data_IF_080250916960
#
_entry.id   IF_080250916960
#
_cell.length_a   1.000
_cell.length_b   1.000
_cell.length_c   1.000
_cell.angle_alpha   90.00
_cell.angle_beta   90.00
_cell.angle_gamma   90.00
#
_symmetry.space_group_name_H-M   'P 1'
#
loop_
_entity.id
_entity.type
_entity.pdbx_description
1 polymer ?
#
# COMPACT_ATOMS: atom_id res chain seq x y z
N UNK A 1 -57.03 -30.22 -19.90
CA UNK A 1 -58.27 -29.93 -18.72
C UNK A 1 -58.01 -29.47 -17.47
N UNK A 2 -58.04 -28.06 -17.08
CA UNK A 2 -59.57 -27.92 -16.73
C UNK A 2 -60.39 -28.95 -15.93
N UNK A 3 -61.00 -28.17 -14.76
CA UNK A 3 -61.09 -26.67 -13.63
C UNK A 3 -62.11 -27.00 -12.74
N UNK A 4 -62.17 -26.46 -11.04
CA UNK A 4 -61.25 -25.26 -10.63
C UNK A 4 -60.67 -25.42 -9.69
N UNK A 5 -59.97 -24.14 -8.29
CA UNK A 5 -60.31 -23.07 -8.52
C UNK A 5 -61.40 -22.40 -7.52
N UNK A 6 -61.03 -21.99 -6.31
CA UNK A 6 -61.91 -21.52 -5.46
C UNK A 6 -61.28 -19.76 -4.78
N UNK A 7 -62.09 -18.99 -4.62
CA UNK A 7 -62.37 -17.82 -3.78
C UNK A 7 -60.99 -16.86 -3.26
N UNK A 8 -60.93 -15.90 -3.64
CA UNK A 8 -61.81 -14.79 -3.08
C UNK A 8 -61.11 -13.71 -1.87
N UNK A 9 -59.98 -13.34 -1.70
CA UNK A 9 -60.00 -11.19 -1.84
C UNK A 9 -60.90 -10.69 -0.53
N UNK A 10 -59.89 -9.84 0.53
CA UNK A 10 -60.01 -9.30 1.18
C UNK A 10 -58.97 -7.92 1.74
N UNK A 11 -59.38 -6.75 0.98
CA UNK A 11 -58.70 -5.44 1.66
C UNK A 11 -59.52 -4.64 1.97
N UNK A 12 -59.09 -3.21 2.49
CA UNK A 12 -57.94 -2.67 3.34
C UNK A 12 -58.58 -2.70 4.20
N UNK A 13 -57.34 -1.82 5.26
CA UNK A 13 -57.15 -0.68 6.26
C UNK A 13 -56.07 0.29 6.20
N UNK A 14 -56.61 1.34 6.57
CA UNK A 14 -55.94 2.32 6.44
C UNK A 14 -55.28 2.93 8.00
N UNK A 15 -54.24 3.41 7.95
CA UNK A 15 -53.84 4.43 9.55
C UNK A 15 -52.47 5.69 8.88
N UNK A 16 -52.93 6.45 8.98
CA UNK A 16 -51.80 7.67 9.14
C UNK A 16 -53.05 8.56 9.62
N UNK A 17 -52.59 9.97 10.43
CA UNK A 17 -51.13 10.55 10.79
C UNK A 17 -51.44 10.76 12.38
N UNK A 18 -49.82 11.36 12.63
CA UNK A 18 -49.88 12.96 13.07
C UNK A 18 -48.32 13.31 12.89
N UNK A 19 -48.15 14.20 12.97
CA UNK A 19 -46.85 15.57 13.62
C UNK A 19 -46.81 15.40 15.12
N UNK A 20 -45.50 15.63 15.59
CA UNK A 20 -45.66 16.85 16.43
C UNK A 20 -43.71 17.58 16.34
N UNK A 21 -44.23 19.05 16.55
CA UNK A 21 -43.04 20.17 17.03
C UNK A 21 -43.09 20.38 17.93
N UNK A 22 -42.30 21.58 18.63
CA UNK A 22 -41.50 21.92 19.74
C UNK A 22 -41.17 20.27 20.62
N UNK A 23 -40.28 20.46 21.34
CA UNK A 23 -39.07 21.97 22.48
C UNK A 23 -39.54 22.52 23.75
N UNK A 24 -38.88 21.78 24.83
CA UNK A 24 -38.29 22.48 25.64
C UNK A 24 -37.91 21.95 26.55
N UNK A 25 -36.61 22.10 27.28
CA UNK A 25 -36.23 21.80 28.49
C UNK A 25 -36.69 22.44 29.60
N UNK A 26 -36.16 21.58 30.64
CA UNK A 26 -35.52 22.47 31.69
C UNK A 26 -34.14 21.27 32.86
N UNK A 27 -33.44 21.97 32.93
CA UNK A 27 -32.29 21.94 34.49
C UNK A 27 -32.57 20.81 34.78
N UNK A 28 -30.86 20.69 35.04
CA UNK A 28 -30.08 21.42 35.72
C UNK A 28 -28.62 21.18 36.23
N UNK A 29 -27.83 22.05 36.00
CA UNK A 29 -26.42 22.03 36.88
C UNK A 29 -25.80 21.02 37.12
N UNK A 30 -24.56 21.25 36.86
CA UNK A 30 -23.55 21.78 37.18
C UNK A 30 -22.41 22.94 36.64
N UNK A 31 -21.91 23.87 37.95
CA UNK A 31 -21.44 24.79 37.23
C UNK A 31 -19.50 24.99 37.20
N UNK A 32 -19.18 25.89 36.55
CA UNK A 32 -17.34 25.72 36.54
C UNK A 32 -17.54 27.18 36.45
N UNK A 33 -16.88 28.16 36.72
CA UNK A 33 -16.00 29.73 36.65
C UNK A 33 -15.54 29.75 34.76
N UNK A 34 -16.74 31.10 34.88
CA UNK A 34 -16.48 32.03 33.75
C UNK A 34 -15.34 33.09 34.50
N UNK A 35 -14.02 32.85 33.42
CA UNK A 35 -13.30 34.52 33.50
C UNK A 35 -13.83 35.28 32.99
N UNK A 36 -13.17 36.94 33.72
CA UNK A 36 -13.86 38.27 33.50
C UNK A 36 -13.48 38.25 32.26
N UNK A 37 -15.06 39.64 31.35
CA UNK A 37 -14.81 39.63 30.09
C UNK A 37 -13.60 41.18 29.81
N UNK A 38 -12.40 40.41 28.86
CA UNK A 38 -11.97 41.85 28.35
C UNK A 38 -12.17 42.71 27.78
N UNK A 39 -12.43 44.10 28.29
CA UNK A 39 -12.56 45.34 28.12
C UNK A 39 -11.59 45.41 26.47
N UNK A 40 -12.40 46.03 25.42
CA UNK A 40 -11.49 46.00 24.34
C UNK A 40 -11.28 47.24 24.33
N UNK A 41 -9.97 47.86 24.18
CA UNK A 41 -9.26 48.79 23.99
C UNK A 41 -8.54 49.21 22.41
N UNK A 42 -8.73 50.33 21.59
CA UNK A 42 -8.60 50.60 20.58
C UNK A 42 -6.33 50.58 20.36
N UNK A 43 -5.90 48.96 19.78
CA UNK A 43 -4.50 49.18 19.52
C UNK A 43 -4.52 48.40 18.43
N UNK A 44 -4.73 48.70 17.15
CA UNK A 44 -4.47 47.79 16.28
C UNK A 44 -3.62 48.01 15.54
N UNK A 45 -3.12 47.23 14.67
CA UNK A 45 -1.51 46.95 13.50
C UNK A 45 0.12 47.12 14.59
N UNK A 46 0.47 46.75 14.90
CA UNK A 46 1.97 46.32 15.28
C UNK A 46 2.27 45.41 15.50
N UNK A 47 1.69 43.88 15.44
CA UNK A 47 2.34 42.78 15.70
C UNK A 47 2.26 41.10 15.42
N UNK A 48 2.00 41.35 13.59
CA UNK A 48 1.26 40.40 12.54
C UNK A 48 2.89 39.81 11.72
N UNK A 49 4.15 40.00 12.04
CA UNK A 49 5.19 39.86 11.42
C UNK A 49 5.82 38.83 11.78
N UNK A 50 6.11 39.00 13.76
CA UNK A 50 6.76 38.01 14.18
C UNK A 50 6.62 37.09 15.20
N UNK A 51 5.58 36.25 15.06
CA UNK A 51 4.59 35.59 15.52
C UNK A 51 4.82 33.53 14.67
N UNK A 52 5.00 34.29 13.32
CA UNK A 52 4.78 33.24 12.02
C UNK A 52 6.19 32.55 11.93
N UNK A 53 7.51 33.38 12.00
CA UNK A 53 8.57 32.42 12.08
C UNK A 53 8.54 31.90 13.17
N UNK A 54 8.75 32.27 14.33
CA UNK A 54 9.48 31.91 15.31
C UNK A 54 8.83 29.84 15.67
N UNK A 55 6.79 30.30 14.97
CA UNK A 55 6.54 28.89 14.97
C UNK A 55 6.68 27.98 14.15
N UNK A 56 6.96 28.57 13.17
CA UNK A 56 7.88 27.92 11.83
C UNK A 56 9.58 27.19 12.42
N UNK A 57 9.84 27.40 12.82
CA UNK A 57 11.26 27.23 14.06
C UNK A 57 10.82 25.88 14.43
N UNK A 58 10.10 26.13 15.55
CA UNK A 58 9.45 25.17 16.82
C UNK A 58 9.03 24.06 15.94
N UNK A 59 7.78 24.55 14.92
CA UNK A 59 7.20 23.29 14.78
C UNK A 59 8.32 22.34 13.44
N UNK A 60 9.60 22.88 13.18
CA UNK A 60 11.12 22.17 12.73
C UNK A 60 11.81 21.37 13.60
N UNK A 61 11.63 21.70 14.74
CA UNK A 61 12.75 21.15 15.74
C UNK A 61 11.70 20.32 16.62
N UNK A 62 10.80 20.72 16.67
CA UNK A 62 9.23 19.65 17.22
C UNK A 62 9.17 17.97 16.62
N UNK A 63 9.66 18.03 15.59
CA UNK A 63 9.29 16.66 14.78
C UNK A 63 9.88 16.03 15.86
N UNK A 64 9.47 14.64 16.20
CA UNK A 64 10.17 13.37 16.41
C UNK A 64 10.52 12.63 15.78
N UNK A 65 12.29 12.30 15.96
CA UNK A 65 12.92 11.47 14.83
C UNK A 65 12.18 10.50 14.90
N UNK A 66 11.78 10.15 13.22
CA UNK A 66 11.53 8.46 12.55
C UNK A 66 12.16 7.43 13.47
N UNK A 67 12.03 6.99 14.51
CA UNK A 67 12.68 5.85 14.80
C UNK A 67 12.04 4.63 14.00
N UNK A 68 12.56 4.49 12.85
CA UNK A 68 11.81 3.54 11.86
C UNK A 68 12.65 2.30 12.07
N UNK A 69 12.55 1.39 13.40
CA UNK A 69 13.37 0.63 13.91
C UNK A 69 13.48 -0.68 12.52
N UNK A 70 14.87 -0.99 12.12
CA UNK A 70 14.29 -1.61 10.45
C UNK A 70 15.34 -2.74 11.26
N UNK A 71 14.81 -4.31 11.77
CA UNK A 71 15.49 -5.08 12.60
C UNK A 71 15.91 -5.72 11.19
N UNK A 72 17.27 -5.76 10.48
CA UNK A 72 17.41 -6.57 9.54
C UNK A 72 17.54 -8.10 9.66
N UNK A 73 17.17 -9.18 10.15
CA UNK A 73 17.09 -10.32 10.15
C UNK A 73 17.55 -11.24 9.08
N UNK A 74 18.63 -11.79 8.82
CA UNK A 74 18.33 -12.90 7.79
C UNK A 74 18.29 -14.32 8.99
N UNK A 75 17.31 -14.81 8.86
CA UNK A 75 17.31 -16.47 9.38
C UNK A 75 17.72 -17.43 8.56
N UNK A 76 18.18 -18.46 9.31
CA UNK A 76 18.53 -20.05 8.69
C UNK A 76 17.72 -20.50 7.65
N UNK A 77 18.69 -21.16 6.35
CA UNK A 77 17.67 -21.86 5.78
C UNK A 77 16.41 -23.10 6.59
N UNK A 78 16.52 -23.08 7.63
CA UNK A 78 15.52 -24.23 8.35
C UNK A 78 14.39 -23.91 9.06
N UNK A 79 14.53 -22.37 9.20
CA UNK A 79 13.31 -21.69 9.34
C UNK A 79 12.63 -21.09 8.33
N UNK A 80 12.76 -20.99 7.01
CA UNK A 80 12.31 -20.94 5.84
C UNK A 80 11.50 -22.01 5.44
N UNK A 81 11.89 -23.41 6.04
CA UNK A 81 10.68 -24.76 5.75
C UNK A 81 9.76 -25.05 6.31
N UNK A 82 10.39 -24.93 7.94
CA UNK A 82 9.37 -24.89 9.30
C UNK A 82 8.07 -23.67 9.30
N UNK A 83 8.41 -22.34 8.50
CA UNK A 83 8.22 -20.89 8.22
C UNK A 83 6.79 -21.82 7.19
N UNK A 84 7.09 -22.58 6.21
CA UNK A 84 6.41 -22.55 5.31
C UNK A 84 5.31 -24.11 5.34
N UNK A 85 5.86 -25.02 6.45
CA UNK A 85 5.31 -26.04 6.58
C UNK A 85 3.90 -25.93 7.94
N UNK A 86 4.30 -24.80 8.65
CA UNK A 86 3.68 -23.71 9.06
C UNK A 86 2.13 -23.38 8.63
N UNK A 87 2.77 -22.52 7.11
CA UNK A 87 1.38 -21.70 6.89
C UNK A 87 0.54 -23.22 5.64
N UNK A 88 1.45 -24.11 5.52
CA UNK A 88 0.83 -25.10 4.93
C UNK A 88 -0.32 -26.11 5.01
N UNK A 89 0.08 -26.13 6.48
CA UNK A 89 -0.99 -27.11 7.68
C UNK A 89 -1.99 -25.57 7.97
N UNK A 90 -1.67 -24.77 7.60
CA UNK A 90 -2.70 -23.45 8.01
C UNK A 90 -4.11 -23.10 6.45
N UNK A 91 -3.32 -23.20 5.27
CA UNK A 91 -3.83 -23.10 3.91
C UNK A 91 -4.84 -24.23 4.50
N UNK A 92 -4.36 -25.78 4.71
CA UNK A 92 -5.85 -26.56 4.91
C UNK A 92 -6.60 -27.05 5.73
N UNK A 93 -6.65 -25.71 6.85
CA UNK A 93 -7.15 -25.95 8.37
C UNK A 93 -8.58 -25.29 7.90
N UNK A 94 -9.74 -25.54 7.81
CA UNK A 94 -11.13 -25.00 7.80
C UNK A 94 -11.13 -24.00 8.58
N UNK A 95 -11.88 -22.69 8.72
CA UNK A 95 -11.40 -21.79 9.43
C UNK A 95 -10.36 -20.78 9.64
N UNK A 96 -9.27 -21.05 9.11
CA UNK A 96 -7.88 -19.88 8.79
C UNK A 96 -8.29 -19.42 8.00
N UNK A 97 -7.89 -18.10 7.87
CA UNK A 97 -7.51 -16.95 7.07
C UNK A 97 -6.80 -17.09 5.53
N UNK A 98 -6.26 -18.70 5.79
CA UNK A 98 -5.30 -18.95 4.46
C UNK A 98 -5.74 -19.48 3.68
N UNK A 99 -7.17 -20.74 4.79
CA UNK A 99 -7.78 -21.80 3.80
C UNK A 99 -8.87 -20.82 3.00
N UNK A 100 -9.31 -19.46 3.31
CA UNK A 100 -10.09 -18.73 2.03
C UNK A 100 -9.83 -18.37 1.21
N UNK A 101 -8.04 -18.65 1.00
CA UNK A 101 -7.82 -18.03 -0.45
C UNK A 101 -7.79 -18.16 -1.63
N UNK A 102 -8.29 -17.54 -2.69
CA UNK A 102 -8.71 -18.00 -4.19
C UNK A 102 -7.37 -18.69 -4.81
N UNK A 103 -8.12 -19.46 -5.60
CA UNK A 103 -6.73 -20.15 -6.77
C UNK A 103 -6.68 -19.16 -8.13
N UNK A 104 -5.40 -18.64 -8.14
CA UNK A 104 -4.97 -18.08 -9.60
C UNK A 104 -5.23 -19.08 -10.20
N UNK A 105 -4.73 -18.48 -11.99
CA UNK A 105 -4.71 -19.46 -13.14
C UNK A 105 -3.65 -19.88 -12.53
N UNK A 106 -3.20 -21.14 -13.08
CA UNK A 106 -2.30 -21.86 -13.56
C UNK A 106 -0.54 -21.20 -14.20
N UNK A 107 -0.20 -20.38 -13.04
CA UNK A 107 1.17 -19.59 -13.51
C UNK A 107 2.21 -20.49 -14.22
N UNK A 108 2.53 -21.34 -13.46
CA UNK A 108 3.67 -22.62 -13.85
C UNK A 108 2.86 -23.83 -13.98
N UNK A 109 3.44 -24.92 -14.35
CA UNK A 109 2.59 -26.50 -14.21
C UNK A 109 3.16 -26.71 -13.05
N UNK A 110 2.47 -27.85 -12.40
CA UNK A 110 2.78 -28.73 -11.29
C UNK A 110 2.57 -27.85 -9.84
N UNK A 111 2.28 -26.54 -10.34
CA UNK A 111 2.28 -25.79 -8.99
C UNK A 111 1.46 -25.21 -8.82
N UNK A 112 0.20 -25.04 -7.78
CA UNK A 112 -1.27 -24.22 -7.67
C UNK A 112 -0.68 -23.05 -6.49
N UNK A 113 -1.19 -22.01 -7.07
CA UNK A 113 -1.19 -20.41 -6.88
C UNK A 113 -2.43 -19.99 -5.95
N UNK A 114 -1.93 -19.90 -4.56
CA UNK A 114 -3.41 -19.26 -3.56
C UNK A 114 -3.09 -18.15 -3.50
N UNK A 115 -3.78 -16.79 -3.30
CA UNK A 115 -3.85 -15.51 -3.30
C UNK A 115 -5.55 -14.91 -2.54
N UNK A 116 -4.85 -14.34 -1.85
CA UNK A 116 -5.56 -13.56 -0.62
C UNK A 116 -5.68 -12.05 -0.59
N UNK A 117 -5.96 -11.24 -0.22
CA UNK A 117 -6.03 -9.52 -0.04
C UNK A 117 -6.01 -9.66 1.49
N UNK A 118 -5.08 -8.87 2.45
CA UNK A 118 -5.43 -8.49 4.00
C UNK A 118 -4.87 -6.78 4.42
N UNK A 119 -5.45 -5.70 4.75
CA UNK A 119 -4.41 -4.49 5.29
C UNK A 119 -4.20 -4.24 3.58
N UNK A 120 -4.68 -4.48 2.29
CA UNK A 120 -4.64 -4.18 1.28
C UNK A 120 -3.36 -4.53 0.62
N UNK A 121 -2.79 -5.50 1.57
CA UNK A 121 -1.43 -6.12 1.04
C UNK A 121 -2.21 -7.63 0.17
N UNK A 122 -1.46 -8.27 -0.94
CA UNK A 122 -1.55 -9.38 -1.58
C UNK A 122 -0.94 -9.92 -1.27
N UNK A 123 -1.26 -11.48 -0.65
CA UNK A 123 -0.40 -12.42 -0.51
C UNK A 123 -0.66 -13.76 -1.78
N UNK A 124 0.62 -14.12 -1.85
CA UNK A 124 0.41 -15.13 -2.92
C UNK A 124 1.39 -16.03 -2.30
N UNK A 125 1.01 -17.71 -1.82
CA UNK A 125 1.08 -19.01 -1.75
C UNK A 125 1.14 -19.84 -2.80
N UNK A 126 2.60 -20.71 -2.71
CA UNK A 126 2.83 -21.53 -3.78
C UNK A 126 2.98 -22.74 -3.47
N UNK A 127 1.99 -23.81 -3.67
CA UNK A 127 2.09 -25.14 -3.26
C UNK A 127 2.30 -26.79 -4.35
N UNK A 128 3.12 -27.24 -4.12
CA UNK A 128 3.57 -28.39 -4.75
C UNK A 128 2.53 -29.70 -3.98
N UNK A 129 1.21 -29.44 -4.90
CA UNK A 129 0.00 -30.65 -4.58
C UNK A 129 0.92 -31.97 -4.45
N UNK A 130 1.71 -32.10 -5.83
CA UNK A 130 2.09 -33.85 -5.64
C UNK A 130 3.33 -34.04 -4.27
N UNK A 131 4.03 -33.10 -4.07
CA UNK A 131 4.68 -33.30 -2.64
C UNK A 131 4.10 -33.22 -1.52
N UNK A 132 2.82 -32.52 -1.32
CA UNK A 132 1.76 -32.01 -0.24
C UNK A 132 2.39 -30.85 0.63
N UNK A 133 3.42 -29.93 0.01
CA UNK A 133 3.78 -28.91 0.91
C UNK A 133 3.87 -27.31 -0.22
N UNK A 134 4.18 -26.71 0.79
CA UNK A 134 4.59 -25.35 0.06
C UNK A 134 6.22 -24.81 -0.66
N UNK A 135 5.77 -24.69 -1.97
CA UNK A 135 7.23 -23.90 -2.16
C UNK A 135 7.76 -23.13 -1.73
N UNK A 136 6.81 -21.79 -1.72
CA UNK A 136 6.83 -20.50 -0.66
C UNK A 136 5.89 -19.81 -0.52
N UNK A 137 6.05 -18.04 -0.98
CA UNK A 137 5.31 -17.25 -1.14
C UNK A 137 5.97 -16.03 -1.78
N UNK A 138 5.21 -15.14 -1.80
CA UNK A 138 5.18 -13.64 -2.20
C UNK A 138 4.08 -12.64 -1.85
N UNK A 139 4.67 -11.81 -0.87
CA UNK A 139 3.86 -10.60 -0.54
C UNK A 139 4.16 -9.77 -0.96
N UNK A 140 3.12 -8.94 -1.66
CA UNK A 140 3.01 -7.76 -2.03
C UNK A 140 2.62 -6.41 -0.91
N UNK A 141 3.75 -6.33 -0.25
CA UNK A 141 3.75 -5.18 0.90
C UNK A 141 2.93 -3.79 0.30
N UNK A 142 2.65 -3.27 1.45
CA UNK A 142 2.34 -1.79 0.74
C UNK A 142 3.60 -0.61 1.05
N UNK A 143 3.65 -0.16 0.48
CA UNK A 143 4.81 0.86 0.87
C UNK A 143 5.05 2.11 1.54
N UNK A 144 4.88 1.55 2.62
CA UNK A 144 4.86 2.95 3.76
C UNK A 144 5.91 3.81 3.22
N UNK A 145 6.79 4.04 2.72
CA UNK A 145 8.14 4.88 2.10
C UNK A 145 7.34 5.75 0.95
N UNK A 146 6.21 6.14 0.78
CA UNK A 146 5.13 6.64 0.10
C UNK A 146 3.43 7.21 0.51
N UNK A 147 3.34 8.92 0.22
CA UNK A 147 1.95 8.99 0.45
C UNK A 147 1.16 7.87 -0.03
N UNK A 148 -0.64 8.27 0.96
CA UNK A 148 -1.54 7.48 0.83
C UNK A 148 -2.34 7.25 -0.25
N UNK A 149 -1.89 8.28 -1.51
CA UNK A 149 -2.25 8.46 -2.88
C UNK A 149 -1.84 7.64 -3.42
N UNK A 150 -0.05 7.68 -3.39
CA UNK A 150 0.86 6.63 -4.34
C UNK A 150 1.08 5.11 -3.80
N UNK A 151 0.27 4.90 -2.75
CA UNK A 151 0.05 3.50 -1.72
C UNK A 151 -1.00 2.62 -2.11
N UNK A 152 -1.74 3.31 -3.05
CA UNK A 152 -2.41 2.67 -3.95
C UNK A 152 -2.12 2.02 -5.12
N UNK A 153 -1.17 2.74 -5.64
CA UNK A 153 -1.03 2.06 -7.21
C UNK A 153 0.31 1.35 -6.96
N UNK A 154 1.34 1.48 -6.08
CA UNK A 154 2.48 0.43 -6.20
C UNK A 154 2.27 -0.39 -5.24
N UNK A 155 3.25 -1.40 -5.26
CA UNK A 155 3.62 -2.36 -3.64
C UNK A 155 5.04 -3.13 -4.04
N UNK A 156 5.12 -3.19 -2.89
CA UNK A 156 6.96 -3.57 -2.53
C UNK A 156 6.85 -5.32 -2.46
N UNK A 157 7.44 -6.05 -3.43
CA UNK A 157 6.90 -7.33 -3.60
C UNK A 157 8.37 -8.22 -2.66
N UNK A 158 7.99 -9.09 -1.46
CA UNK A 158 8.94 -9.89 -0.66
C UNK A 158 8.43 -11.40 -0.80
N UNK A 159 9.75 -12.18 -1.21
CA UNK A 159 9.28 -13.34 -1.53
C UNK A 159 10.68 -14.47 -1.28
N UNK A 160 9.72 -15.30 -0.47
CA UNK A 160 10.41 -16.45 0.34
C UNK A 160 10.39 -17.87 -0.58
N UNK A 161 11.25 -18.85 -0.61
CA UNK A 161 11.05 -20.29 -1.63
C UNK A 161 12.04 -21.21 -0.78
N UNK A 162 11.56 -22.42 0.06
CA UNK A 162 12.54 -23.23 0.32
C UNK A 162 13.44 -23.52 -0.63
N UNK A 163 14.96 -23.93 -0.83
CA UNK A 163 16.18 -24.29 -1.41
C UNK A 163 15.76 -24.69 -2.48
N UNK A 164 14.92 -26.05 -2.13
CA UNK A 164 14.43 -26.83 -3.42
C UNK A 164 14.00 -25.91 -4.48
N UNK A 165 13.10 -24.81 -4.62
CA UNK A 165 12.34 -24.03 -5.39
C UNK A 165 13.21 -22.96 -5.69
N UNK A 166 14.22 -22.60 -5.37
CA UNK A 166 14.97 -21.28 -5.91
C UNK A 166 15.18 -21.73 -7.12
N UNK A 167 15.47 -20.65 -7.83
CA UNK A 167 15.74 -20.42 -9.20
C UNK A 167 14.62 -21.22 -10.44
N UNK A 168 13.60 -21.57 -10.00
CA UNK A 168 12.54 -22.39 -10.88
C UNK A 168 11.57 -21.10 -11.22
N UNK A 169 12.01 -19.98 -11.31
CA UNK A 169 11.18 -18.78 -12.29
C UNK A 169 9.75 -18.69 -11.48
N UNK A 170 9.38 -19.46 -10.64
CA UNK A 170 8.23 -18.98 -9.45
C UNK A 170 8.50 -17.69 -9.37
N UNK A 171 9.02 -16.80 -9.11
CA UNK A 171 9.11 -15.42 -8.72
C UNK A 171 8.60 -14.57 -9.77
N UNK A 172 9.38 -14.72 -10.78
CA UNK A 172 9.17 -14.39 -12.12
C UNK A 172 7.76 -14.35 -12.75
N UNK A 173 6.93 -15.30 -12.46
CA UNK A 173 5.44 -15.77 -12.65
C UNK A 173 4.52 -15.48 -11.82
N UNK A 174 4.88 -15.32 -10.89
CA UNK A 174 3.68 -14.19 -9.57
C UNK A 174 4.09 -12.76 -9.70
N UNK A 175 5.65 -12.34 -9.91
CA UNK A 175 5.40 -11.00 -10.73
C UNK A 175 5.25 -10.47 -11.85
N UNK A 176 4.96 -11.28 -12.37
CA UNK A 176 4.90 -11.18 -14.47
C UNK A 176 2.55 -10.88 -14.29
N UNK A 177 2.22 -11.84 -13.00
CA UNK A 177 1.12 -11.95 -12.83
C UNK A 177 0.83 -10.57 -12.36
N UNK A 178 1.27 -10.22 -11.40
CA UNK A 178 1.36 -8.81 -10.37
C UNK A 178 1.11 -7.67 -11.33
N UNK A 179 2.13 -7.67 -12.17
CA UNK A 179 2.45 -6.92 -13.22
C UNK A 179 1.17 -6.52 -14.03
N UNK A 180 0.94 -7.59 -14.73
CA UNK A 180 -0.14 -7.46 -15.83
C UNK A 180 -1.90 -7.66 -15.22
N UNK A 181 -1.45 -7.38 -13.99
CA UNK A 181 -3.38 -6.93 -12.86
C UNK A 181 -3.07 -5.75 -13.07
N UNK A 182 -1.82 -4.99 -13.15
CA UNK A 182 -1.73 -3.70 -13.28
C UNK A 182 -1.26 -3.01 -12.00
N UNK A 183 -0.37 -3.89 -11.19
CA UNK A 183 0.40 -2.82 -10.31
C UNK A 183 1.72 -2.35 -10.62
N UNK A 184 1.94 -1.60 -10.19
CA UNK A 184 3.47 -1.29 -10.34
C UNK A 184 4.34 -1.69 -9.05
N UNK A 185 5.39 -2.84 -9.39
CA UNK A 185 6.19 -3.18 -7.96
C UNK A 185 7.14 -2.29 -8.10
N UNK A 186 7.83 -1.65 -6.62
CA UNK A 186 8.78 -0.93 -6.11
C UNK A 186 9.79 -1.90 -5.60
N UNK A 187 10.63 -1.88 -5.71
CA UNK A 187 12.09 -2.37 -5.44
C UNK A 187 12.37 -2.21 -3.72
N UNK A 188 12.67 -3.28 -2.84
CA UNK A 188 13.56 -3.69 -1.65
C UNK A 188 14.35 -2.18 -1.47
N UNK A 189 14.87 -1.75 -0.31
CA UNK A 189 15.91 -0.70 -0.12
C UNK A 189 16.95 -1.51 -0.28
N UNK A 190 17.13 -2.82 0.09
CA UNK A 190 18.72 -3.60 -0.78
C UNK A 190 18.19 -4.89 -1.27
N UNK A 191 18.83 -5.42 -2.06
CA UNK A 191 18.61 -6.60 -2.96
C UNK A 191 19.53 -7.26 -2.96
N UNK A 192 19.16 -8.60 -3.18
CA UNK A 192 20.41 -9.85 -3.53
C UNK A 192 20.49 -9.39 -5.11
N UNK A 193 21.76 -10.08 -4.91
CA UNK A 193 21.89 -10.33 -6.63
C UNK A 193 21.10 -11.11 -7.71
N UNK A 194 20.89 -11.93 -6.88
CA UNK A 194 19.49 -13.01 -7.48
C UNK A 194 18.25 -11.78 -8.03
N UNK A 195 17.32 -11.19 -6.83
CA UNK A 195 16.56 -10.21 -7.03
C UNK A 195 16.66 -9.47 -8.34
N UNK A 196 18.49 -8.83 -8.01
CA UNK A 196 18.30 -7.60 -9.22
C UNK A 196 18.20 -8.34 -10.40
N UNK A 197 19.18 -9.27 -10.54
CA UNK A 197 19.01 -10.27 -11.99
C UNK A 197 17.16 -10.37 -12.34
N UNK A 198 16.87 -10.67 -11.41
CA UNK A 198 15.25 -11.21 -11.45
C UNK A 198 14.60 -9.89 -12.22
N UNK A 199 13.93 -8.42 -10.91
CA UNK A 199 14.01 -7.20 -11.88
C UNK A 199 14.78 -6.61 -13.60
N UNK A 200 15.98 -6.98 -13.65
CA UNK A 200 16.34 -7.03 -15.00
C UNK A 200 16.25 -7.44 -16.07
N UNK A 201 15.39 -8.98 -15.74
CA UNK A 201 14.67 -9.84 -16.34
C UNK A 201 13.63 -9.73 -16.99
N UNK A 202 12.23 -8.99 -15.71
CA UNK A 202 10.96 -8.77 -15.98
C UNK A 202 11.36 -7.22 -16.77
N UNK A 203 12.09 -6.10 -16.81
CA UNK A 203 12.58 -5.10 -17.46
C UNK A 203 12.56 -5.10 -19.04
N UNK A 204 13.23 -6.42 -19.28
CA UNK A 204 12.90 -6.66 -20.76
C UNK A 204 11.52 -6.82 -21.12
N UNK A 205 10.77 -6.66 -20.61
CA UNK A 205 8.68 -6.88 -20.98
C UNK A 205 7.79 -5.82 -20.36
N UNK A 206 8.46 -5.34 -18.90
CA UNK A 206 7.80 -4.51 -18.20
C UNK A 206 8.86 -3.24 -17.88
N UNK A 207 7.94 -1.81 -18.46
CA UNK A 207 8.82 -0.38 -18.43
C UNK A 207 9.55 -0.42 -16.94
N UNK A 208 10.99 -0.28 -16.97
CA UNK A 208 11.74 -0.18 -15.80
C UNK A 208 11.98 1.34 -15.64
N UNK A 209 12.03 1.64 -14.51
CA UNK A 209 12.44 2.87 -14.27
C UNK A 209 13.66 3.21 -12.57
N UNK A 210 14.21 4.07 -12.16
CA UNK A 210 14.93 4.21 -10.76
C UNK A 210 14.07 5.41 -10.72
N UNK A 211 13.66 5.48 -9.41
CA UNK A 211 13.47 6.38 -8.21
C UNK A 211 13.98 6.88 -7.64
N UNK A 212 13.88 7.97 -6.33
CA UNK A 212 14.13 7.77 -5.20
C UNK A 212 12.93 8.29 -4.13
N UNK A 213 12.77 7.56 -3.14
CA UNK A 213 11.59 7.53 -2.20
C UNK A 213 12.04 8.85 -1.42
N UNK A 214 11.62 10.16 -1.21
CA UNK A 214 12.26 11.61 -0.93
C UNK A 214 11.16 11.85 0.31
N UNK A 215 10.73 12.42 1.13
CA UNK A 215 9.67 13.18 2.17
C UNK A 215 8.16 12.50 1.45
N UNK A 216 7.84 11.20 1.52
CA UNK A 216 7.16 9.93 1.20
C UNK A 216 6.38 10.48 0.06
N UNK A 217 7.35 11.07 -1.44
CA UNK A 217 7.26 10.69 -2.39
C UNK A 217 8.22 10.34 -3.39
N UNK A 218 7.69 9.84 -4.04
CA UNK A 218 8.39 9.01 -5.16
C UNK A 218 8.75 9.97 -6.71
N UNK A 219 10.08 10.17 -6.90
CA UNK A 219 10.73 11.14 -7.52
C UNK A 219 11.33 10.13 -9.22
N UNK A 220 11.64 10.49 -9.79
CA UNK A 220 12.00 10.29 -11.22
C UNK A 220 13.17 10.51 -11.51
N UNK A 221 13.98 9.33 -11.64
CA UNK A 221 15.48 9.33 -11.80
C UNK A 221 16.11 8.96 -12.89
N UNK A 222 14.77 8.48 -13.68
CA UNK A 222 15.50 8.08 -15.39
C UNK A 222 15.17 6.61 -15.48
N UNK A 223 15.57 6.16 -16.69
CA UNK A 223 15.61 4.53 -17.34
C UNK A 223 17.31 3.89 -16.44
N UNK A 224 18.21 4.82 -16.33
CA UNK A 224 19.48 4.17 -15.53
C UNK A 224 19.74 5.24 -14.29
N UNK A 225 20.29 4.93 -13.49
CA UNK A 225 21.44 5.73 -12.88
C UNK A 225 22.95 5.45 -12.59
N UNK A 226 23.55 6.29 -12.08
CA UNK A 226 25.38 5.86 -11.50
C UNK A 226 25.14 4.83 -10.46
N UNK A 227 26.22 4.09 -10.80
CA UNK A 227 26.14 2.10 -9.45
C UNK A 227 26.07 3.13 -7.80
N UNK A 228 26.74 4.17 -7.54
CA UNK A 228 26.68 4.96 -6.52
C UNK A 228 24.99 5.37 -6.07
N UNK A 229 24.70 5.77 -7.19
CA UNK A 229 23.49 6.41 -6.85
C UNK A 229 22.23 5.40 -6.60
N UNK A 230 22.80 4.03 -7.30
CA UNK A 230 21.77 2.79 -7.62
C UNK A 230 21.97 2.13 -6.03
N UNK A 231 23.09 2.36 -5.28
CA UNK A 231 23.14 1.73 -3.96
C UNK A 231 22.39 2.80 -2.39
N UNK A 232 21.84 3.80 -2.94
CA UNK A 232 21.63 4.45 -2.07
C UNK A 232 19.91 4.01 -1.56
N UNK A 233 19.78 4.13 -0.22
CA UNK A 233 19.27 3.86 0.52
C UNK A 233 17.66 4.42 0.36
N UNK A 234 17.81 5.23 -0.30
CA UNK A 234 16.27 6.25 -0.95
C UNK A 234 15.65 5.98 -2.53
N UNK A 235 17.01 5.45 -3.02
CA UNK A 235 17.31 4.78 -4.36
C UNK A 235 16.32 3.52 -4.71
N UNK A 236 15.27 3.61 -5.52
CA UNK A 236 14.82 2.21 -5.70
C UNK A 236 14.95 1.70 -7.62
N UNK A 237 13.70 0.61 -8.09
CA UNK A 237 13.90 0.37 -9.33
C UNK A 237 12.20 0.31 -9.06
N UNK A 238 11.48 0.69 -10.70
CA UNK A 238 10.51 0.62 -10.18
C UNK A 238 9.44 -0.09 -11.54
N UNK A 239 8.92 -1.12 -11.63
CA UNK A 239 8.08 -1.75 -12.65
C UNK A 239 7.04 -1.54 -12.89
N UNK A 240 6.87 -1.16 -13.83
CA UNK A 240 5.35 -0.42 -14.33
C UNK A 240 4.45 -1.66 -14.68
N UNK A 241 3.53 -1.78 -14.26
CA UNK A 241 2.25 -2.73 -14.81
C UNK A 241 1.57 -2.32 -15.73
N UNK A 242 0.83 -3.12 -16.37
CA UNK A 242 -0.44 -3.06 -17.55
C UNK A 242 -0.81 -1.83 -17.22
N UNK A 243 -1.29 -1.16 -18.43
CA UNK A 243 -2.18 0.12 -18.51
C UNK A 243 -1.18 1.49 -17.89
N UNK A 244 -0.21 1.08 -17.20
CA UNK A 244 0.84 2.53 -16.22
C UNK A 244 1.97 2.85 -17.63
N UNK A 245 2.25 4.05 -17.37
CA UNK A 245 3.62 4.35 -17.85
C UNK A 245 4.00 5.42 -17.12
N UNK A 246 5.25 5.72 -17.04
CA UNK A 246 5.89 7.23 -16.62
C UNK A 246 4.69 8.34 -16.65
N UNK A 247 4.50 8.90 -17.99
CA UNK A 247 3.55 9.90 -18.11
C UNK A 247 2.13 9.88 -17.14
N UNK A 248 1.71 8.98 -17.32
CA UNK A 248 0.47 8.48 -16.63
C UNK A 248 0.52 8.70 -14.85
N UNK A 249 1.47 7.94 -14.60
CA UNK A 249 2.30 8.94 -12.99
C UNK A 249 2.64 9.88 -12.80
N UNK A 250 3.42 10.81 -14.08
CA UNK A 250 2.99 11.68 -13.97
C UNK A 250 2.04 12.70 -13.82
N UNK A 251 1.50 12.99 -14.96
CA UNK A 251 -0.16 13.35 -15.07
C UNK A 251 -0.84 13.19 -13.56
N UNK A 252 -0.94 11.70 -12.99
CA UNK A 252 -1.45 12.30 -11.94
C UNK A 252 -0.57 12.60 -10.66
N UNK A 253 0.97 12.97 -10.70
CA UNK A 253 1.43 13.50 -9.67
C UNK A 253 2.12 12.45 -9.02
N UNK A 254 2.11 11.12 -8.94
CA UNK A 254 2.82 10.10 -8.51
C UNK A 254 3.55 9.86 -8.38
N UNK A 255 4.25 10.27 -9.30
CA UNK A 255 5.49 10.61 -9.90
C UNK A 255 6.09 12.05 -10.52
N UNK A 256 6.89 12.27 -9.40
CA UNK A 256 7.51 13.59 -9.70
C UNK A 256 8.75 14.36 -10.63
N UNK A 257 9.27 15.16 -11.14
CA UNK A 257 10.73 15.25 -11.59
C UNK A 257 11.70 15.05 -9.97
N UNK A 258 13.14 14.48 -10.80
CA UNK A 258 13.86 14.51 -9.52
C UNK A 258 14.40 15.96 -9.05
N UNK A 259 14.73 15.15 -7.88
CA UNK A 259 14.22 17.08 -6.83
C UNK A 259 15.07 18.12 -7.50
N UNK A 260 16.64 17.62 -7.72
CA UNK A 260 17.83 18.41 -8.35
C UNK A 260 17.12 19.46 -9.42
N UNK A 261 16.84 18.74 -10.52
CA UNK A 261 15.57 19.32 -11.72
C UNK A 261 14.45 20.55 -11.50
N UNK A 262 13.71 19.87 -10.40
CA UNK A 262 13.15 20.79 -9.46
C UNK A 262 13.77 22.04 -9.05
N UNK A 263 14.49 22.03 -8.25
CA UNK A 263 15.75 23.37 -7.86
C UNK A 263 16.00 24.27 -8.94
N UNK A 264 16.67 23.05 -9.85
CA UNK A 264 17.07 23.90 -11.03
C UNK A 264 15.97 25.02 -12.29
N UNK A 265 14.95 24.29 -12.28
CA UNK A 265 13.87 25.05 -13.19
C UNK A 265 13.18 25.74 -11.76
N UNK A 266 13.42 26.36 -10.58
CA UNK A 266 13.07 27.47 -9.68
C UNK A 266 14.18 28.13 -10.04
N UNK A 267 15.58 28.12 -10.33
CA UNK A 267 16.43 28.80 -9.79
C UNK A 267 16.36 29.82 -11.56
N UNK A 268 15.95 29.01 -12.58
CA UNK A 268 15.84 29.65 -14.26
C UNK A 268 14.81 30.49 -14.09
N UNK A 269 14.11 30.75 -12.97
CA UNK A 269 12.92 31.37 -12.88
C UNK A 269 12.56 32.81 -11.73
N UNK A 270 13.84 32.78 -11.57
CA UNK A 270 14.30 33.91 -10.31
C UNK A 270 15.62 35.00 -10.89
#
# INVERSE_FOLDING_TARGET
MNTLALHLRGLPARHTPLSHRASLSPRSVLAFPQPPPFVAGPAVALRTALGTALATVLRRMLRPPRMELRIDVSPPDTAIEAELDTLHGRLHTPGDALHACTRLPTLLPDLVFHHREADGEHYVYVEDVARGCLAGYTVFNRLIEVDRRTDRHVRSPHSKYAPAYQGRGIASAVYDWALGRGFCLVSGARQSAGAHALWHALARRHPLRWVALRTKRMHDLGASVAPTRAAELDTRMILLGHGWSAARLRSLGLLHPAAEAANETMRRRA
#
